data_IF_403058902799
#
_entry.id   IF_403058902799
#
_cell.length_a   1.000
_cell.length_b   1.000
_cell.length_c   1.000
_cell.angle_alpha   90.00
_cell.angle_beta   90.00
_cell.angle_gamma   90.00
#
_symmetry.space_group_name_H-M   'P 1'
#
loop_
_entity.id
_entity.type
_entity.pdbx_description
1 polymer ?
#
# COMPACT_ATOMS: atom_id res chain seq x y z
N UNK A 1 -24.84 0.34 15.72
CA UNK A 1 -23.65 -0.27 15.75
C UNK A 1 -23.97 -2.09 16.14
N UNK A 2 -23.64 -3.00 16.00
CA UNK A 2 -24.12 -4.41 16.63
C UNK A 2 -23.31 -4.51 17.57
N UNK A 3 -22.49 -4.07 18.13
CA UNK A 3 -21.45 -4.07 19.17
C UNK A 3 -20.61 -5.50 19.19
N UNK A 4 -20.10 -5.91 17.77
CA UNK A 4 -19.16 -6.75 17.62
C UNK A 4 -17.68 -6.30 18.08
N UNK A 5 -17.58 -7.56 18.31
CA UNK A 5 -15.67 -6.81 18.43
C UNK A 5 -14.87 -7.46 17.95
N UNK A 6 -15.34 -7.81 16.81
CA UNK A 6 -14.21 -8.25 15.98
C UNK A 6 -13.30 -7.14 14.96
N UNK A 7 -12.18 -6.96 14.76
CA UNK A 7 -11.13 -6.18 13.49
C UNK A 7 -11.90 -6.25 12.28
N UNK A 8 -11.71 -4.61 11.33
CA UNK A 8 -12.47 -5.18 10.16
C UNK A 8 -10.89 -4.17 9.55
N UNK A 9 -9.92 -5.66 8.44
CA UNK A 9 -9.23 -5.19 7.88
C UNK A 9 -9.54 -4.76 6.26
N UNK A 10 -8.84 -3.40 5.54
CA UNK A 10 -9.44 -3.07 4.39
C UNK A 10 -8.20 -2.76 3.49
N UNK A 11 -7.72 -3.48 2.43
CA UNK A 11 -6.38 -3.20 1.82
C UNK A 11 -6.77 -1.96 0.52
N UNK A 12 -5.69 -1.24 0.87
CA UNK A 12 -6.18 -0.25 -0.37
C UNK A 12 -4.55 -0.50 -1.25
N UNK A 13 -4.46 0.07 -2.51
CA UNK A 13 -3.26 0.29 -3.53
C UNK A 13 -2.90 1.53 -3.73
N UNK A 14 -1.74 2.45 -4.22
CA UNK A 14 -1.93 3.31 -4.53
C UNK A 14 -2.94 4.29 -5.32
N UNK A 15 -3.04 3.83 -6.31
CA UNK A 15 -4.40 4.12 -7.29
C UNK A 15 -5.55 4.37 -6.63
N UNK A 16 -5.81 3.50 -5.28
CA UNK A 16 -6.91 3.86 -4.64
C UNK A 16 -6.92 5.01 -3.82
N UNK A 17 -5.54 5.36 -3.13
CA UNK A 17 -5.40 6.81 -2.62
C UNK A 17 -5.76 7.96 -3.58
N UNK A 18 -5.88 7.85 -4.36
CA UNK A 18 -5.87 8.81 -5.43
C UNK A 18 -7.97 9.23 -5.76
N UNK A 19 -8.60 7.79 -5.44
CA UNK A 19 -9.73 8.12 -5.50
C UNK A 19 -10.88 8.64 -4.30
N UNK A 20 -11.63 9.30 -4.92
CA UNK A 20 -12.47 10.22 -3.93
C UNK A 20 -12.68 9.80 -2.25
N UNK A 21 -14.03 8.57 -2.92
CA UNK A 21 -14.19 7.84 -1.86
C UNK A 21 -13.93 7.00 -1.26
N UNK A 22 -12.13 6.87 -1.14
CA UNK A 22 -11.04 6.78 -0.20
C UNK A 22 -11.38 7.41 1.01
N UNK A 23 -11.11 8.77 0.74
CA UNK A 23 -11.20 10.26 1.86
C UNK A 23 -12.62 10.41 2.33
N UNK A 24 -13.46 10.03 1.45
CA UNK A 24 -14.39 10.44 2.34
C UNK A 24 -14.69 9.29 3.22
N UNK A 25 -14.48 7.52 2.95
CA UNK A 25 -14.71 7.08 3.84
C UNK A 25 -13.83 7.02 4.91
N UNK A 26 -12.14 7.21 5.18
CA UNK A 26 -11.75 8.01 6.40
C UNK A 26 -12.12 8.49 7.19
N UNK A 27 -12.80 9.71 6.57
CA UNK A 27 -13.41 11.02 7.48
C UNK A 27 -14.71 10.42 7.89
N UNK A 28 -15.44 9.22 7.52
CA UNK A 28 -16.74 8.85 7.83
C UNK A 28 -16.33 7.78 8.62
N UNK A 29 -15.33 7.19 9.16
CA UNK A 29 -14.51 6.17 9.76
C UNK A 29 -14.31 7.01 11.27
N UNK A 30 -13.23 7.68 10.82
CA UNK A 30 -13.13 8.93 12.15
C UNK A 30 -13.91 9.74 12.81
N UNK A 31 -14.84 10.06 12.24
CA UNK A 31 -16.14 10.55 13.29
C UNK A 31 -16.81 9.57 13.82
N UNK A 32 -17.23 8.47 12.96
CA UNK A 32 -17.44 7.20 13.91
C UNK A 32 -16.55 6.70 14.72
N UNK A 33 -15.58 7.02 14.98
CA UNK A 33 -14.78 6.64 15.92
C UNK A 33 -14.52 5.11 15.77
N UNK A 34 -14.32 4.81 14.93
CA UNK A 34 -14.10 3.14 14.07
C UNK A 34 -12.74 2.69 14.68
N UNK A 35 -12.45 2.49 16.17
CA UNK A 35 -10.87 2.18 16.49
C UNK A 35 -11.14 0.36 16.34
N UNK A 36 -12.05 0.03 15.63
CA UNK A 36 -11.73 -1.58 15.06
C UNK A 36 -11.15 -1.64 13.66
N UNK A 37 -11.23 -0.26 13.05
CA UNK A 37 -10.65 -0.94 11.04
C UNK A 37 -9.19 -0.29 11.40
N UNK A 38 -9.02 -1.28 10.78
CA UNK A 38 -7.05 -1.06 10.11
C UNK A 38 -7.12 -1.21 9.06
N UNK A 39 -6.64 -0.32 7.90
CA UNK A 39 -6.74 -0.01 6.60
C UNK A 39 -5.22 -0.47 6.42
N UNK A 40 -4.92 -1.43 5.67
CA UNK A 40 -3.39 -1.90 4.84
C UNK A 40 -3.41 -0.95 3.60
N UNK A 41 -2.41 -0.17 3.32
CA UNK A 41 -1.85 -0.09 2.14
C UNK A 41 -1.01 -0.79 1.79
N UNK A 42 -1.08 -1.11 0.26
CA UNK A 42 0.46 -1.72 -0.28
C UNK A 42 1.06 -0.04 -1.25
N UNK A 43 1.64 0.61 -0.16
CA UNK A 43 2.53 2.01 -0.72
C UNK A 43 3.62 1.70 -1.83
N UNK A 44 3.70 1.47 -2.74
CA UNK A 44 4.59 0.85 -3.34
C UNK A 44 5.02 2.19 -4.61
N UNK A 45 4.31 3.30 -4.63
CA UNK A 45 4.79 4.34 -5.66
C UNK A 45 4.47 3.82 -7.03
N UNK A 46 3.91 3.07 -7.60
CA UNK A 46 3.45 2.55 -9.13
C UNK A 46 2.02 2.60 -8.99
N UNK A 47 1.09 2.96 -9.95
CA UNK A 47 0.02 2.72 -10.56
C UNK A 47 -0.06 2.45 -12.00
N UNK A 48 -1.05 2.38 -12.71
CA UNK A 48 -1.01 2.24 -14.06
C UNK A 48 -0.82 2.65 -14.74
N UNK A 49 -0.67 3.92 -14.69
CA UNK A 49 -0.31 5.07 -15.52
C UNK A 49 1.43 5.02 -15.23
N UNK A 50 1.88 5.02 -14.73
CA UNK A 50 3.62 4.66 -13.90
C UNK A 50 3.34 4.82 -12.63
N UNK A 51 4.62 6.14 -12.19
CA UNK A 51 4.95 6.32 -10.80
C UNK A 51 3.92 7.29 -10.40
N UNK A 52 3.52 6.81 -9.28
CA UNK A 52 2.43 7.69 -8.53
C UNK A 52 2.80 9.69 -8.64
N UNK A 53 4.05 9.73 -8.25
CA UNK A 53 4.02 10.95 -8.17
C UNK A 53 4.16 11.91 -9.24
N UNK A 54 3.97 11.21 -10.62
CA UNK A 54 4.00 11.69 -11.62
C UNK A 54 2.62 11.73 -12.36
N UNK A 55 1.36 11.30 -11.55
CA UNK A 55 0.41 11.12 -11.96
C UNK A 55 -0.35 12.61 -10.87
N UNK A 56 0.04 12.48 -9.78
CA UNK A 56 -0.96 13.40 -9.32
C UNK A 56 -0.14 13.81 -7.95
N UNK A 57 -0.27 15.45 -7.39
CA UNK A 57 0.67 15.74 -6.45
C UNK A 57 -0.14 14.99 -4.88
N UNK A 58 0.93 13.74 -4.59
CA UNK A 58 0.14 12.88 -3.30
C UNK A 58 1.37 12.60 -2.49
N UNK A 59 2.31 13.75 -2.57
CA UNK A 59 3.17 13.93 -1.19
C UNK A 59 2.39 14.17 0.28
N UNK A 60 3.39 13.01 1.16
CA UNK A 60 2.89 13.20 2.37
C UNK A 60 1.71 12.38 2.87
N UNK A 61 1.31 11.54 2.00
CA UNK A 61 0.57 10.29 2.20
C UNK A 61 0.28 10.02 4.07
N UNK A 62 0.68 10.15 4.94
CA UNK A 62 0.36 10.08 6.18
C UNK A 62 -0.10 11.15 6.68
N UNK A 63 0.53 12.35 6.87
CA UNK A 63 -0.02 13.60 7.00
C UNK A 63 -1.44 13.61 6.64
N UNK A 64 -1.70 13.14 5.32
CA UNK A 64 -2.93 13.50 4.57
C UNK A 64 -4.27 12.59 5.73
N UNK A 65 -3.79 11.25 5.87
CA UNK A 65 -4.34 10.68 6.61
C UNK A 65 -4.75 10.91 8.57
N UNK A 66 -3.72 11.50 8.58
CA UNK A 66 -3.85 12.07 9.89
C UNK A 66 -4.89 13.45 9.67
N UNK A 67 -4.93 14.15 8.86
CA UNK A 67 -6.27 15.31 9.12
C UNK A 67 -7.19 15.02 8.57
N UNK A 68 -7.10 13.86 7.96
CA UNK A 68 -8.84 13.34 7.90
C UNK A 68 -9.05 12.81 9.38
N UNK A 69 -8.28 12.42 10.10
CA UNK A 69 -8.37 12.02 11.92
C UNK A 69 -8.09 11.01 11.88
N UNK A 70 -7.62 10.35 10.83
CA UNK A 70 -7.13 8.53 11.11
C UNK A 70 -5.78 8.56 11.85
N UNK A 71 -5.28 7.58 12.60
CA UNK A 71 -4.20 7.20 13.08
C UNK A 71 -3.49 6.55 11.68
N UNK A 72 -1.88 7.39 11.43
CA UNK A 72 -1.39 6.42 9.92
C UNK A 72 0.29 6.26 10.66
N UNK A 73 0.64 5.28 10.37
CA UNK A 73 1.62 4.38 10.58
C UNK A 73 2.41 4.19 9.51
N UNK A 74 4.05 4.44 8.95
CA UNK A 74 4.66 3.50 8.29
C UNK A 74 5.38 1.97 8.37
N UNK A 75 5.62 1.54 7.53
CA UNK A 75 6.26 0.08 7.94
C UNK A 75 6.69 -0.26 6.53
N UNK A 76 8.05 -1.20 7.03
CA UNK A 76 8.77 -2.13 6.08
C UNK A 76 7.45 -2.75 5.44
N UNK A 77 6.93 -3.00 3.95
CA UNK A 77 6.07 -3.45 3.55
C UNK A 77 6.57 -4.52 3.02
N UNK A 78 8.06 -5.38 3.35
CA UNK A 78 8.55 -6.50 2.77
C UNK A 78 8.61 -7.12 4.19
N UNK A 79 8.76 -6.97 4.99
CA UNK A 79 8.95 -7.32 6.62
C UNK A 79 7.48 -7.73 7.43
N UNK A 80 7.59 -9.25 7.64
CA UNK A 80 5.97 -9.48 8.04
C UNK A 80 6.01 -8.79 9.42
N UNK A 81 6.64 -8.89 10.27
CA UNK A 81 6.65 -8.97 11.87
C UNK A 81 6.73 -7.19 11.63
N UNK A 82 7.06 -6.48 10.64
CA UNK A 82 7.04 -5.08 11.28
C UNK A 82 5.20 -4.52 10.37
N UNK A 83 5.02 -5.53 9.42
CA UNK A 83 3.74 -4.94 9.37
C UNK A 83 2.47 -5.67 10.66
N UNK A 84 2.80 -6.90 11.42
CA UNK A 84 2.15 -7.03 12.46
C UNK A 84 2.29 -6.26 13.46
N UNK A 85 3.03 -5.12 13.94
CA UNK A 85 3.71 -4.54 14.58
C UNK A 85 3.07 -3.29 14.15
N UNK A 86 2.70 -2.52 13.42
CA UNK A 86 2.17 -1.72 12.71
C UNK A 86 0.66 -2.18 13.18
N UNK A 87 0.03 -3.14 12.83
CA UNK A 87 -1.20 -3.23 12.55
C UNK A 87 -1.80 -3.05 14.07
N UNK A 88 -0.94 -3.34 15.17
CA UNK A 88 -1.21 -3.53 16.34
C UNK A 88 -0.49 -2.05 17.31
N UNK A 89 -0.37 -1.09 16.70
CA UNK A 89 -0.28 0.06 17.54
C UNK A 89 -1.53 0.46 17.85
N UNK A 90 -1.15 1.67 19.08
CA UNK A 90 -2.50 2.13 20.22
C UNK A 90 -3.13 2.96 19.21
N UNK A 91 -4.12 2.85 18.79
CA UNK A 91 -5.04 3.92 18.15
C UNK A 91 -6.05 4.52 18.48
N UNK A 92 -6.65 4.59 19.74
CA UNK A 92 -8.09 4.77 20.60
C UNK A 92 -8.67 5.85 19.89
N UNK A 93 -9.53 5.55 19.64
CA UNK A 93 -10.93 6.18 19.16
C UNK A 93 -10.61 6.87 18.02
N UNK A 94 -9.82 6.56 16.75
CA UNK A 94 -9.33 6.37 15.51
C UNK A 94 -9.42 5.44 14.28
N UNK A 95 -9.76 5.22 13.48
CA UNK A 95 -9.56 4.10 12.48
C UNK A 95 -7.65 4.34 12.35
N UNK A 96 -7.17 3.06 12.58
CA UNK A 96 -5.87 2.90 12.31
C UNK A 96 -5.17 2.80 10.37
N UNK A 97 -4.17 3.46 9.85
CA UNK A 97 -3.72 3.38 8.60
C UNK A 97 -2.38 2.67 8.87
N UNK A 98 -2.16 1.49 7.85
CA UNK A 98 -0.60 1.09 7.76
C UNK A 98 -0.12 1.36 6.38
N UNK A 99 0.69 1.93 6.31
CA UNK A 99 1.29 2.37 5.04
C UNK A 99 2.68 1.67 4.71
N UNK A 100 2.11 0.62 4.14
CA UNK A 100 3.48 -0.76 3.69
C UNK A 100 4.23 -0.24 2.45
N UNK A 101 5.33 0.28 3.25
CA UNK A 101 6.21 0.67 1.86
C UNK A 101 6.74 -0.33 1.56
N UNK A 102 6.58 -0.76 -0.18
CA UNK A 102 6.79 -1.79 -0.54
C UNK A 102 7.48 -1.71 -1.95
N UNK A 103 8.53 -2.24 -2.58
CA UNK A 103 8.73 -2.19 -3.93
C UNK A 103 8.82 -3.48 -4.70
N UNK A 104 8.20 -2.93 -6.14
CA UNK A 104 7.76 -4.42 -6.87
C UNK A 104 9.31 -5.10 -7.62
N UNK A 105 9.99 -4.61 -7.27
CA UNK A 105 11.60 -5.02 -7.72
C UNK A 105 12.49 -5.61 -6.48
N UNK A 106 12.25 -5.78 -5.32
CA UNK A 106 13.13 -6.14 -4.58
C UNK A 106 13.03 -7.17 -4.45
N UNK A 107 12.72 -8.34 -4.76
CA UNK A 107 13.35 -10.11 -5.51
C UNK A 107 13.56 -10.42 -6.72
N UNK A 108 13.55 -9.15 -7.71
CA UNK A 108 13.50 -9.41 -9.15
C UNK A 108 13.92 -8.01 -9.50
N UNK A 109 15.41 -8.09 -9.67
CA UNK A 109 16.18 -6.96 -9.80
C UNK A 109 16.19 -6.38 -11.55
N UNK A 110 16.15 -7.48 -12.50
CA UNK A 110 15.93 -7.13 -13.40
C UNK A 110 14.78 -6.00 -13.97
N UNK A 111 13.81 -5.72 -13.05
CA UNK A 111 12.39 -5.19 -13.29
C UNK A 111 12.96 -3.82 -13.09
N UNK A 112 14.01 -3.70 -12.74
CA UNK A 112 14.63 -1.82 -12.11
C UNK A 112 14.68 -1.44 -13.73
N UNK A 113 15.12 -1.87 -14.57
CA UNK A 113 15.42 -1.72 -15.70
C UNK A 113 13.71 -1.10 -16.50
N UNK A 114 12.51 -1.72 -15.87
CA UNK A 114 11.06 -1.42 -16.44
C UNK A 114 10.57 0.03 -15.56
N UNK A 115 11.10 0.52 -14.91
CA UNK A 115 10.89 1.72 -14.17
C UNK A 115 10.59 2.52 -15.00
N UNK A 116 9.78 3.72 -15.07
CA UNK A 116 8.89 3.80 -14.35
C UNK A 116 7.29 2.57 -14.24
N UNK A 117 7.22 1.77 -15.36
CA UNK A 117 6.29 1.17 -15.64
C UNK A 117 6.36 -0.07 -14.78
N UNK A 118 5.84 -0.20 -13.54
CA UNK A 118 5.85 -1.47 -13.32
C UNK A 118 4.52 -2.41 -13.05
N UNK A 119 3.70 -1.37 -12.98
CA UNK A 119 2.61 -2.07 -12.71
C UNK A 119 2.15 -3.16 -13.71
N UNK A 120 2.32 -3.46 -15.11
CA UNK A 120 1.92 -4.23 -15.98
C UNK A 120 3.30 -4.44 -16.81
N UNK A 121 4.37 -5.59 -16.24
CA UNK A 121 5.29 -5.59 -17.39
C UNK A 121 5.00 -7.02 -18.12
N UNK A 122 5.40 -7.21 -19.63
CA UNK A 122 5.63 -7.99 -20.12
C UNK A 122 7.07 -8.57 -20.61
N UNK A 123 6.98 -9.57 -20.53
CA UNK A 123 8.50 -10.53 -20.93
C UNK A 123 7.96 -11.43 -22.27
N UNK A 124 8.23 -11.02 -23.31
CA UNK A 124 7.94 -11.86 -24.60
C UNK A 124 8.67 -13.16 -24.32
N UNK A 125 8.66 -14.73 -24.93
CA UNK A 125 9.30 -15.57 -24.89
C UNK A 125 10.21 -15.56 -25.41
N UNK A 126 10.39 -14.74 -27.10
CA UNK A 126 11.52 -14.62 -27.63
C UNK A 126 12.77 -13.12 -26.85
N UNK A 127 12.49 -12.58 -25.67
CA UNK A 127 13.23 -11.80 -25.02
C UNK A 127 14.36 -12.16 -24.27
N UNK A 128 15.71 -11.33 -24.70
CA UNK A 128 16.70 -11.85 -24.29
C UNK A 128 16.94 -11.74 -22.90
N UNK A 129 16.15 -11.16 -21.97
CA UNK A 129 15.81 -11.01 -20.38
C UNK A 129 14.93 -12.47 -20.10
N UNK A 130 14.15 -13.30 -20.65
CA UNK A 130 13.33 -14.30 -20.48
C UNK A 130 14.20 -15.25 -19.35
N UNK A 131 15.40 -15.53 -19.72
CA UNK A 131 16.41 -16.13 -19.14
C UNK A 131 16.69 -16.02 -17.65
N UNK A 132 16.59 -14.74 -17.58
CA UNK A 132 17.62 -14.11 -16.03
C UNK A 132 16.06 -14.02 -15.21
N UNK A 133 15.09 -14.07 -15.85
CA UNK A 133 13.87 -13.96 -15.24
C UNK A 133 13.05 -15.35 -14.45
N UNK A 134 13.50 -16.33 -15.65
CA UNK A 134 12.93 -17.99 -15.11
C UNK A 134 14.39 -18.17 -14.25
N UNK A 135 15.39 -18.32 -14.39
CA UNK A 135 16.34 -18.71 -13.25
C UNK A 135 16.00 -17.45 -11.63
N UNK A 136 15.96 -16.75 -11.60
CA UNK A 136 15.10 -15.84 -10.53
C UNK A 136 14.11 -16.42 -9.74
N UNK A 137 12.84 -16.96 -11.11
CA UNK A 137 11.74 -17.77 -10.59
C UNK A 137 12.05 -18.76 -10.18
N UNK A 138 13.41 -19.41 -9.98
CA UNK A 138 13.27 -21.13 -9.81
C UNK A 138 14.57 -21.08 -8.51
N UNK A 139 14.83 -19.53 -8.19
CA UNK A 139 15.66 -19.62 -6.94
C UNK A 139 14.83 -18.96 -5.50
N UNK A 140 13.32 -18.74 -5.98
CA UNK A 140 12.32 -17.71 -5.34
C UNK A 140 11.87 -19.03 -4.21
#
# INVERSE_FOLDING_TARGET
>A
MRGDTGKVFVMLGDGELQEGQTWEFVESAAFYKLDNMVIVSDYNCQQVEGATDNQTCVSNMADRFNAFGAKCVECNGHDIQAIIDACNVEHEGKPLVVLCKTSGTTMIPPLEKKKPFLHFVRIPKDSPDRAEYERIYEEL
#
